data_IF_531126982483
#
_entry.id   IF_531126982483
#
_cell.length_a   1.000
_cell.length_b   1.000
_cell.length_c   1.000
_cell.angle_alpha   90.00
_cell.angle_beta   90.00
_cell.angle_gamma   90.00
#
_symmetry.space_group_name_H-M   'P 1'
#
loop_
_entity.id
_entity.type
_entity.pdbx_description
1 polymer ?
#
# COMPACT_ATOMS: atom_id res chain seq x y z
N UNK A 1 1.50 5.42 -11.41
CA UNK A 1 2.01 6.11 -12.71
C UNK A 1 1.17 7.04 -13.62
N UNK A 2 0.24 5.78 -14.30
CA UNK A 2 -0.83 6.96 -15.06
C UNK A 2 -1.61 7.70 -14.82
N UNK A 3 -2.21 7.33 -13.97
CA UNK A 3 -3.34 7.72 -13.32
C UNK A 3 -2.61 8.72 -12.79
N UNK A 4 -1.53 9.20 -11.66
CA UNK A 4 -1.20 10.53 -10.98
C UNK A 4 -0.97 11.48 -12.62
N UNK A 5 -0.26 10.60 -13.42
CA UNK A 5 -0.40 11.82 -14.78
C UNK A 5 -1.58 12.54 -15.23
N UNK A 6 -2.23 11.50 -15.51
CA UNK A 6 -3.56 12.31 -15.68
C UNK A 6 -4.42 13.37 -14.94
N UNK A 7 -3.91 13.13 -13.49
CA UNK A 7 -4.47 13.94 -12.40
C UNK A 7 -3.41 15.42 -12.48
N UNK A 8 -2.16 15.25 -13.34
CA UNK A 8 -1.30 16.31 -12.99
C UNK A 8 -0.38 16.11 -11.87
N UNK A 9 -0.64 14.92 -11.66
CA UNK A 9 0.57 14.77 -10.40
C UNK A 9 1.75 14.19 -10.84
N UNK A 10 2.48 15.34 -11.22
CA UNK A 10 3.94 14.73 -12.15
C UNK A 10 4.87 14.68 -11.02
N UNK A 11 4.91 15.09 -10.03
CA UNK A 11 5.82 14.50 -8.76
C UNK A 11 5.96 13.08 -8.36
N UNK A 12 4.48 12.64 -7.96
CA UNK A 12 4.51 11.47 -7.67
C UNK A 12 4.24 10.83 -9.18
N UNK A 13 3.79 10.92 -10.03
CA UNK A 13 3.87 10.10 -11.09
C UNK A 13 5.44 9.68 -11.77
N UNK A 14 6.39 10.65 -11.80
CA UNK A 14 7.75 10.69 -12.11
C UNK A 14 8.05 10.13 -11.27
N UNK A 15 7.84 9.40 -9.98
CA UNK A 15 8.46 8.40 -8.64
C UNK A 15 8.35 7.15 -9.14
N UNK A 16 7.08 6.85 -9.37
CA UNK A 16 6.55 5.59 -9.97
C UNK A 16 7.12 5.22 -11.61
N UNK A 17 7.20 6.52 -12.21
CA UNK A 17 7.83 5.83 -13.39
C UNK A 17 9.26 5.60 -13.01
N UNK A 18 9.73 6.13 -12.13
CA UNK A 18 11.59 5.73 -11.92
C UNK A 18 11.43 4.27 -11.37
N UNK A 19 10.81 4.03 -10.35
CA UNK A 19 10.45 2.69 -9.30
C UNK A 19 10.32 1.23 -10.77
N UNK A 20 9.44 1.76 -11.87
CA UNK A 20 9.10 0.98 -12.82
C UNK A 20 10.36 0.94 -13.54
N UNK A 21 11.31 1.67 -14.32
CA UNK A 21 12.47 1.68 -15.05
C UNK A 21 13.39 0.48 -14.06
N UNK A 22 13.29 0.64 -12.73
CA UNK A 22 14.41 0.36 -12.28
C UNK A 22 14.33 -1.19 -12.13
N UNK A 23 12.76 -1.78 -12.26
CA UNK A 23 12.40 -3.19 -12.41
C UNK A 23 13.01 -3.96 -13.48
N UNK A 24 13.49 -3.37 -14.71
CA UNK A 24 13.66 -3.42 -15.73
C UNK A 24 12.68 -4.36 -16.37
N UNK A 25 11.48 -3.89 -16.96
CA UNK A 25 10.21 -3.99 -17.16
C UNK A 25 10.53 -4.85 -18.97
N UNK A 26 9.85 -6.14 -19.08
CA UNK A 26 10.51 -6.47 -20.62
C UNK A 26 8.67 -6.01 -21.00
N UNK A 27 8.24 -5.23 -20.86
CA UNK A 27 7.10 -4.50 -21.36
C UNK A 27 7.40 -3.36 -22.33
N UNK A 28 8.26 -3.36 -23.06
CA UNK A 28 8.65 -2.32 -23.94
C UNK A 28 7.63 -0.61 -23.77
N UNK A 29 6.48 -0.85 -24.39
CA UNK A 29 5.63 -0.06 -24.34
C UNK A 29 5.14 0.78 -23.03
N UNK A 30 5.32 -0.10 -21.37
CA UNK A 30 4.89 0.27 -20.61
C UNK A 30 6.86 1.37 -20.30
N UNK A 31 7.66 0.45 -20.51
CA UNK A 31 8.67 1.91 -20.45
C UNK A 31 9.21 2.49 -21.10
N UNK A 32 8.66 2.67 -22.37
CA UNK A 32 8.52 3.98 -23.33
C UNK A 32 7.47 4.77 -22.54
N UNK A 33 6.20 4.19 -22.25
CA UNK A 33 5.34 5.23 -21.06
C UNK A 33 6.31 5.94 -19.96
N UNK A 34 7.07 4.88 -19.20
CA UNK A 34 7.65 5.76 -18.07
C UNK A 34 8.50 7.07 -18.86
N UNK A 35 9.16 6.58 -19.57
CA UNK A 35 10.14 7.56 -19.95
C UNK A 35 9.59 8.94 -20.55
N UNK A 36 8.08 8.99 -21.05
CA UNK A 36 7.53 10.14 -21.30
C UNK A 36 7.33 10.81 -20.28
N UNK A 37 6.71 9.93 -19.27
CA UNK A 37 6.23 10.67 -17.98
C UNK A 37 7.38 11.30 -17.35
N UNK A 38 8.93 10.67 -17.54
CA UNK A 38 9.73 11.28 -16.42
C UNK A 38 10.09 12.74 -17.30
N UNK A 39 10.08 12.66 -18.95
CA UNK A 39 10.25 14.02 -19.75
C UNK A 39 9.68 14.82 -19.34
N UNK A 40 8.19 14.97 -19.13
CA UNK A 40 7.18 15.61 -18.92
C UNK A 40 7.32 16.41 -17.44
N UNK A 41 7.90 15.52 -16.33
CA UNK A 41 8.13 15.91 -15.12
C UNK A 41 9.27 16.98 -14.96
N UNK A 42 9.97 16.67 -16.11
CA UNK A 42 11.31 17.62 -15.99
C UNK A 42 10.68 18.97 -16.08
N UNK A 43 10.12 19.35 -17.12
CA UNK A 43 9.42 20.44 -17.31
C UNK A 43 9.08 20.95 -16.57
N UNK A 44 7.96 20.28 -15.38
CA UNK A 44 7.02 20.68 -14.60
C UNK A 44 7.15 19.76 -13.35
N UNK A 45 7.88 20.05 -12.80
CA UNK A 45 7.39 18.95 -11.23
C UNK A 45 7.06 19.06 -10.15
N UNK A 46 5.66 19.48 -10.19
CA UNK A 46 4.77 20.06 -9.05
C UNK A 46 3.53 18.66 -9.06
N UNK A 47 2.83 18.43 -8.05
CA UNK A 47 1.76 18.24 -8.15
C UNK A 47 0.49 19.04 -8.07
N UNK A 48 -0.70 18.35 -8.54
CA UNK A 48 -1.57 19.29 -8.76
C UNK A 48 -2.51 19.46 -7.59
N UNK A 49 -2.56 18.25 -6.82
CA UNK A 49 -3.43 18.41 -5.70
C UNK A 49 -2.89 17.07 -4.61
N UNK A 50 -2.78 18.00 -3.19
CA UNK A 50 -2.35 17.13 -2.30
C UNK A 50 -3.28 15.35 -2.53
N UNK A 51 -2.10 14.49 -2.06
CA UNK A 51 -2.56 13.57 -1.64
C UNK A 51 -2.32 12.34 -0.43
N UNK A 52 -3.02 11.87 0.18
CA UNK A 52 -2.42 10.76 1.73
C UNK A 52 -1.81 10.01 0.96
N UNK A 53 -0.72 9.90 0.34
CA UNK A 53 0.35 9.12 0.13
C UNK A 53 1.89 10.18 0.12
N UNK A 54 2.32 9.53 1.30
CA UNK A 54 3.80 9.97 1.87
C UNK A 54 5.04 8.61 1.07
N UNK A 55 5.40 9.02 0.40
CA UNK A 55 6.63 8.03 -0.44
C UNK A 55 7.51 7.30 0.63
N UNK A 56 8.05 8.55 1.56
CA UNK A 56 9.83 8.44 2.72
C UNK A 56 8.76 7.88 4.11
N UNK A 57 7.46 7.93 4.02
CA UNK A 57 7.16 7.07 5.41
C UNK A 57 6.65 5.47 5.32
N UNK A 58 7.00 4.63 5.52
CA UNK A 58 6.26 2.94 6.01
C UNK A 58 5.49 3.22 5.97
N UNK A 59 4.21 2.34 5.66
CA UNK A 59 2.54 2.09 6.09
C UNK A 59 2.73 0.96 5.54
N UNK A 60 1.34 0.23 6.55
CA UNK A 60 0.26 -0.68 5.97
C UNK A 60 -1.12 -0.41 5.43
N UNK A 61 -1.79 -1.16 4.59
CA UNK A 61 -2.78 -1.00 4.18
C UNK A 61 -3.73 -1.20 4.81
N UNK A 62 -5.14 -0.31 5.85
CA UNK A 62 -6.20 -1.01 6.22
C UNK A 62 -6.81 -2.02 5.55
N UNK A 63 -7.07 -2.76 5.65
CA UNK A 63 -8.22 -4.33 5.20
C UNK A 63 -9.49 -3.89 5.08
N UNK A 64 -9.96 -3.01 5.55
CA UNK A 64 -11.10 -2.27 5.05
C UNK A 64 -11.51 -0.77 4.62
N UNK A 65 -10.66 0.23 5.07
CA UNK A 65 -11.10 1.28 4.61
C UNK A 65 -9.96 1.93 3.14
N UNK A 66 -9.08 1.21 3.26
CA UNK A 66 -7.96 1.01 2.03
C UNK A 66 -7.49 2.26 2.23
N UNK A 67 -7.17 3.02 3.10
CA UNK A 67 -5.99 4.09 3.81
C UNK A 67 -4.75 3.23 4.41
N UNK A 68 -3.83 3.98 4.14
CA UNK A 68 -2.59 4.33 4.76
C UNK A 68 -2.71 4.52 5.90
N UNK A 69 -1.96 3.60 6.63
CA UNK A 69 -1.68 3.61 8.34
C UNK A 69 -0.16 3.46 8.06
N UNK A 70 0.26 4.61 8.84
CA UNK A 70 1.97 4.79 9.18
C UNK A 70 2.11 4.40 9.80
N UNK A 71 3.77 4.37 10.16
CA UNK A 71 4.69 4.44 11.10
C UNK A 71 4.57 5.05 12.16
N UNK A 72 3.80 4.57 13.51
CA UNK A 72 3.51 5.43 14.46
C UNK A 72 2.14 5.61 14.75
N UNK A 73 1.63 4.93 13.74
CA UNK A 73 -0.06 5.27 13.80
C UNK A 73 -0.28 3.64 14.82
N UNK A 74 -1.60 4.04 15.09
CA UNK A 74 -1.92 3.11 16.20
C UNK A 74 -3.04 2.19 14.80
N UNK A 75 -2.60 0.46 15.37
CA UNK A 75 -3.43 0.09 14.38
C UNK A 75 -3.82 -1.47 15.17
N UNK A 76 -4.94 -2.10 14.84
CA UNK A 76 -5.30 -3.32 15.30
C UNK A 76 -5.25 -4.38 14.10
N UNK A 77 -4.62 -5.55 14.39
CA UNK A 77 -4.63 -6.62 13.51
C UNK A 77 -5.71 -8.15 13.39
N UNK A 78 -5.92 -8.63 12.30
CA UNK A 78 -6.63 -9.72 12.53
C UNK A 78 -5.65 -10.86 13.01
N UNK A 79 -5.95 -11.86 14.05
CA UNK A 79 -5.34 -12.63 14.59
C UNK A 79 -5.01 -13.92 13.53
N UNK A 80 -5.55 -14.29 12.75
CA UNK A 80 -5.28 -15.25 11.85
C UNK A 80 -4.25 -14.57 10.73
N UNK A 81 -4.79 -13.92 9.69
CA UNK A 81 -3.83 -13.53 8.38
C UNK A 81 -2.89 -12.07 8.37
N UNK A 82 -3.21 -11.49 9.93
CA UNK A 82 -2.15 -10.73 10.14
C UNK A 82 -2.57 -9.12 9.48
N UNK A 83 -3.94 -9.13 8.41
CA UNK A 83 -4.29 -7.92 8.19
C UNK A 83 -4.03 -7.01 9.10
N UNK A 84 -3.79 -5.97 8.84
CA UNK A 84 -4.03 -4.50 9.65
C UNK A 84 -4.78 -3.99 9.58
N UNK A 85 -5.78 -2.82 10.39
CA UNK A 85 -6.90 -2.70 10.67
C UNK A 85 -6.60 -1.04 11.82
N UNK A 86 -7.39 0.07 10.84
CA UNK A 86 -7.82 1.02 12.06
C UNK A 86 -8.60 0.82 12.99
N UNK A 87 -8.24 1.23 14.46
CA UNK A 87 -8.70 0.33 16.11
C UNK A 87 -10.52 1.03 15.35
N UNK A 88 -10.70 1.49 14.36
CA UNK A 88 -12.45 1.56 14.52
C UNK A 88 -13.09 0.47 14.21
N UNK A 89 -12.14 -0.60 13.45
CA UNK A 89 -12.82 -1.75 12.87
C UNK A 89 -12.41 -2.76 13.84
N UNK A 90 -12.11 -2.52 15.24
CA UNK A 90 -11.95 -3.86 16.15
C UNK A 90 -13.65 -4.39 16.76
N UNK A 91 -13.46 -5.92 16.54
CA UNK A 91 -14.75 -6.50 17.30
C UNK A 91 -15.06 -6.89 15.75
N UNK A 92 -14.90 -6.03 14.48
CA UNK A 92 -15.49 -6.48 13.06
C UNK A 92 -14.93 -7.49 12.35
N UNK A 93 -15.58 -8.14 11.85
CA UNK A 93 -15.23 -9.67 11.19
C UNK A 93 -13.94 -9.37 10.13
N UNK A 94 -13.00 -9.63 9.82
CA UNK A 94 -11.84 -8.97 9.31
C UNK A 94 -12.48 -9.69 7.34
N UNK A 95 -12.64 -8.82 7.12
CA UNK A 95 -12.55 -8.63 5.57
C UNK A 95 -11.91 -8.98 4.62
N UNK A 96 -10.57 -9.68 4.87
CA UNK A 96 -9.60 -10.37 4.06
C UNK A 96 -9.94 -11.57 3.88
N UNK A 97 -10.09 -12.26 5.50
CA UNK A 97 -9.63 -13.33 5.86
C UNK A 97 -11.77 -14.08 5.87
N UNK A 98 -11.97 -13.21 6.10
CA UNK A 98 -13.88 -13.79 5.99
C UNK A 98 -13.83 -14.64 6.95
N UNK A 99 -12.83 -15.06 8.21
CA UNK A 99 -12.87 -15.96 9.24
C UNK A 99 -12.95 -15.23 10.27
N UNK A 100 -11.93 -14.73 11.05
CA UNK A 100 -11.34 -13.99 12.33
C UNK A 100 -12.08 -12.61 12.47
N UNK A 101 -12.62 -12.33 14.15
CA UNK A 101 -12.81 -11.04 14.48
C UNK A 101 -11.17 -10.28 15.02
N UNK A 102 -11.52 -8.84 14.30
CA UNK A 102 -10.37 -7.84 14.13
C UNK A 102 -9.70 -7.94 15.47
N UNK A 103 -8.42 -7.60 16.27
CA UNK A 103 -8.02 -7.45 17.12
C UNK A 103 -8.77 -8.49 18.23
N UNK A 104 -8.75 -9.70 18.16
CA UNK A 104 -9.52 -10.72 19.21
C UNK A 104 -8.47 -11.21 19.91
N UNK A 105 -8.31 -11.73 20.46
CA UNK A 105 -6.99 -12.59 21.57
C UNK A 105 -7.64 -13.88 20.82
N UNK A 106 -6.25 -14.57 20.19
CA UNK A 106 -6.44 -15.98 19.50
C UNK A 106 -4.86 -16.52 19.56
N UNK A 107 -4.57 -17.66 20.17
CA UNK A 107 -3.84 -18.65 20.15
C UNK A 107 -3.26 -18.32 18.26
N UNK A 108 -1.51 -18.05 18.17
CA UNK A 108 -0.72 -18.20 17.18
C UNK A 108 -1.45 -19.29 16.11
N UNK A 109 -1.46 -19.48 14.94
CA UNK A 109 -1.51 -20.65 13.93
C UNK A 109 -1.12 -21.76 14.48
N UNK A 110 -1.77 -22.73 14.52
CA UNK A 110 -1.18 -24.08 15.43
C UNK A 110 -1.16 -24.98 14.25
N UNK A 111 -0.07 -25.37 13.42
CA UNK A 111 -0.08 -26.52 12.35
C UNK A 111 0.94 -27.80 12.73
N UNK A 112 1.88 -27.67 13.37
CA UNK A 112 2.59 -29.18 13.84
C UNK A 112 2.44 -29.09 15.20
N UNK A 113 2.20 -30.80 15.94
CA UNK A 113 2.42 -30.98 16.86
C UNK A 113 3.69 -30.28 17.86
N UNK A 114 4.76 -30.19 17.27
CA UNK A 114 5.88 -29.13 17.61
C UNK A 114 5.45 -27.94 18.34
N UNK A 115 4.31 -27.14 18.04
CA UNK A 115 3.91 -26.11 18.42
C UNK A 115 2.97 -26.62 19.96
N UNK A 116 2.58 -28.04 20.23
CA UNK A 116 2.01 -27.72 21.14
C UNK A 116 3.27 -28.41 22.08
N UNK A 117 3.23 -27.80 23.61
CA UNK A 117 4.21 -27.84 24.52
C UNK A 117 3.48 -29.09 25.34
#
# INVERSE_FOLDING_TARGET
>A
MIVCYKAQNLSTAAHFARELLETNPTAETQAKRARQVLQAAERNMRDATPLNYDLRNPFVVCGSSYTPIYRGQRDVTCPYCSTHFIPSHQGELCTVCDLAEVGADASVLLSSPSQIR
#
